data_IF_901883491079
#
_entry.id   IF_901883491079
#
_cell.length_a   1.000
_cell.length_b   1.000
_cell.length_c   1.000
_cell.angle_alpha   90.00
_cell.angle_beta   90.00
_cell.angle_gamma   90.00
#
_symmetry.space_group_name_H-M   'P 1'
#
loop_
_entity.id
_entity.type
_entity.pdbx_description
1 polymer ?
#
# COMPACT_ATOMS: atom_id res chain seq x y z
N UNK A 1 3.75 -20.14 -60.11
CA UNK A 1 4.77 -20.33 -59.60
C UNK A 1 5.22 -19.05 -58.87
N UNK A 2 5.01 -18.20 -57.54
CA UNK A 2 5.26 -17.27 -56.93
C UNK A 2 5.52 -15.94 -57.17
N UNK A 3 5.47 -14.49 -56.74
CA UNK A 3 4.60 -15.09 -55.29
C UNK A 3 3.80 -13.57 -54.81
N UNK A 4 2.86 -13.54 -53.47
CA UNK A 4 2.48 -12.82 -52.91
C UNK A 4 2.99 -11.43 -52.43
N UNK A 5 2.94 -10.24 -53.17
CA UNK A 5 3.62 -9.34 -52.47
C UNK A 5 2.53 -8.48 -51.81
N UNK A 6 2.91 -8.58 -50.42
CA UNK A 6 2.21 -7.66 -49.33
C UNK A 6 2.55 -6.17 -49.44
N UNK A 7 1.45 -5.40 -49.78
CA UNK A 7 1.83 -3.61 -49.75
C UNK A 7 2.45 -3.90 -48.32
N UNK A 8 3.83 -2.98 -48.01
CA UNK A 8 4.49 -2.65 -47.34
C UNK A 8 4.12 -0.98 -46.75
N UNK A 9 4.02 -0.98 -45.86
CA UNK A 9 4.17 0.75 -45.82
C UNK A 9 3.21 2.07 -45.93
N UNK A 10 1.70 1.32 -44.85
CA UNK A 10 1.40 3.05 -44.22
C UNK A 10 1.64 3.41 -43.15
N UNK A 11 2.82 3.09 -42.76
CA UNK A 11 3.42 3.37 -41.81
C UNK A 11 4.42 4.37 -41.39
N UNK A 12 4.61 4.99 -42.63
CA UNK A 12 5.81 5.57 -43.24
C UNK A 12 5.36 7.49 -43.85
N UNK A 13 4.35 7.09 -43.82
CA UNK A 13 3.25 8.67 -44.06
C UNK A 13 2.73 9.45 -43.40
N UNK A 14 2.71 9.40 -42.12
CA UNK A 14 2.33 10.03 -40.76
C UNK A 14 3.72 10.45 -39.96
N UNK A 15 4.97 10.19 -40.65
CA UNK A 15 6.26 10.84 -39.42
C UNK A 15 6.43 12.24 -39.78
N UNK A 16 6.08 12.57 -41.77
CA UNK A 16 6.44 13.76 -41.54
C UNK A 16 5.45 14.52 -42.02
N UNK A 17 4.46 14.52 -41.76
CA UNK A 17 3.42 15.83 -40.95
C UNK A 17 3.65 16.89 -39.99
N UNK A 18 4.02 15.75 -38.99
CA UNK A 18 4.34 16.18 -37.69
C UNK A 18 5.22 17.57 -37.46
N UNK A 19 6.37 18.12 -38.45
CA UNK A 19 7.30 18.73 -38.52
C UNK A 19 6.90 20.27 -38.97
N UNK A 20 6.03 20.74 -38.93
CA UNK A 20 5.30 22.11 -39.75
C UNK A 20 4.64 22.57 -39.13
N UNK A 21 4.14 22.20 -37.55
CA UNK A 21 3.31 22.72 -36.27
C UNK A 21 4.36 23.77 -35.80
N UNK A 22 4.90 25.05 -36.05
CA UNK A 22 5.90 25.75 -34.99
C UNK A 22 4.56 26.21 -33.93
N UNK A 23 4.91 25.93 -32.27
CA UNK A 23 4.32 26.91 -31.86
C UNK A 23 5.02 28.31 -32.09
N UNK A 24 4.56 29.43 -31.62
CA UNK A 24 5.44 30.89 -30.54
C UNK A 24 5.80 30.31 -29.44
N UNK A 25 6.89 31.00 -28.96
CA UNK A 25 7.33 31.02 -27.32
C UNK A 25 5.95 30.64 -26.34
N UNK A 26 5.45 30.25 -26.35
CA UNK A 26 4.09 30.17 -25.37
C UNK A 26 3.96 28.58 -24.86
N UNK A 27 3.84 28.72 -23.22
CA UNK A 27 3.56 28.26 -22.52
C UNK A 27 3.26 26.39 -22.94
N UNK A 28 4.73 25.37 -22.43
CA UNK A 28 5.01 24.46 -23.01
C UNK A 28 4.16 23.73 -21.92
N UNK A 29 2.89 23.45 -22.47
CA UNK A 29 1.80 22.04 -21.08
C UNK A 29 2.57 20.61 -21.49
N UNK A 30 3.42 20.91 -20.46
CA UNK A 30 4.28 19.36 -19.63
C UNK A 30 3.25 18.79 -18.82
N UNK A 31 2.44 18.34 -19.72
CA UNK A 31 1.77 16.84 -19.27
C UNK A 31 2.56 15.81 -18.81
N UNK A 32 2.80 15.60 -17.09
CA UNK A 32 3.08 14.86 -16.77
C UNK A 32 2.02 14.00 -16.81
N UNK A 33 2.40 12.50 -17.42
CA UNK A 33 1.61 11.40 -17.42
C UNK A 33 1.73 10.69 -16.17
N UNK A 34 0.18 10.73 -15.31
CA UNK A 34 0.71 10.74 -14.25
C UNK A 34 0.12 9.00 -14.33
N UNK A 35 1.12 8.05 -13.84
CA UNK A 35 1.04 6.13 -13.71
C UNK A 35 0.28 6.15 -12.34
N UNK A 36 -1.08 5.88 -12.28
CA UNK A 36 -1.20 4.78 -10.61
C UNK A 36 -0.82 3.66 -10.79
N UNK A 37 0.15 2.92 -9.97
CA UNK A 37 0.76 1.66 -9.62
C UNK A 37 0.36 1.31 -8.21
N UNK A 38 -0.50 0.25 -8.41
CA UNK A 38 -0.71 -0.73 -6.89
C UNK A 38 0.34 -1.23 -6.49
N UNK A 39 1.22 -1.12 -5.63
CA UNK A 39 2.18 -1.88 -5.14
C UNK A 39 1.68 -2.79 -3.62
N UNK A 40 1.63 -3.90 -3.32
CA UNK A 40 1.73 -4.39 -2.43
C UNK A 40 2.95 -4.37 -1.36
N UNK A 41 3.32 -3.65 -0.42
CA UNK A 41 4.43 -3.75 0.48
C UNK A 41 3.77 -4.78 1.73
N UNK A 42 3.94 -5.82 1.09
CA UNK A 42 4.59 -7.29 2.14
C UNK A 42 5.31 -6.74 3.71
N UNK A 43 4.71 -6.42 4.81
CA UNK A 43 5.78 -5.75 6.03
C UNK A 43 5.58 -7.16 6.90
N UNK A 44 6.61 -6.99 7.46
CA UNK A 44 7.40 -7.57 9.05
C UNK A 44 6.34 -8.89 9.39
N UNK A 45 6.48 -10.48 9.96
CA UNK A 45 5.59 -11.16 10.56
C UNK A 45 6.04 -10.73 11.82
N UNK A 46 4.46 -10.24 12.49
CA UNK A 46 4.67 -9.58 13.74
C UNK A 46 3.98 -10.55 15.09
N UNK A 47 4.73 -11.10 16.05
CA UNK A 47 4.76 -12.05 17.07
C UNK A 47 4.21 -11.88 18.08
N UNK A 48 3.07 -12.79 18.41
CA UNK A 48 3.07 -12.37 19.89
C UNK A 48 2.81 -13.58 21.12
N UNK A 49 3.04 -13.18 22.10
CA UNK A 49 3.14 -14.22 23.14
C UNK A 49 1.87 -14.49 23.36
N UNK A 50 1.45 -16.22 23.26
CA UNK A 50 0.35 -16.54 23.47
C UNK A 50 0.33 -16.51 25.41
N UNK A 51 -1.06 -16.28 25.54
CA UNK A 51 -1.54 -16.05 27.25
C UNK A 51 -1.98 -16.82 27.99
N UNK A 52 -1.20 -17.80 27.61
CA UNK A 52 -1.31 -19.23 28.31
C UNK A 52 -1.98 -19.46 29.33
N UNK A 53 -2.18 -18.88 30.85
CA UNK A 53 -3.36 -19.36 31.61
C UNK A 53 -4.45 -18.16 31.91
N UNK A 54 -4.21 -17.16 30.53
CA UNK A 54 -5.30 -16.38 30.72
C UNK A 54 -5.70 -16.23 28.84
N UNK A 55 -5.68 -17.27 28.33
CA UNK A 55 -6.21 -17.35 26.98
C UNK A 55 -8.24 -17.50 26.91
N UNK A 56 -8.50 -16.46 26.33
CA UNK A 56 -9.48 -16.06 25.88
C UNK A 56 -10.01 -15.30 27.05
N UNK A 57 -9.20 -14.27 27.58
CA UNK A 57 -9.44 -13.19 28.11
C UNK A 57 -9.05 -11.76 26.81
N UNK A 58 -9.93 -10.72 27.43
CA UNK A 58 -9.79 -9.69 26.69
C UNK A 58 -8.19 -8.88 26.96
N UNK A 59 -7.71 -8.76 25.98
CA UNK A 59 -6.57 -8.00 26.02
C UNK A 59 -6.14 -6.88 24.94
N UNK A 60 -5.22 -5.71 24.53
CA UNK A 60 -4.81 -5.06 24.03
C UNK A 60 -3.41 -5.17 23.55
N UNK A 61 -3.24 -5.75 22.30
CA UNK A 61 -1.33 -5.89 21.95
C UNK A 61 -1.08 -4.69 21.35
N UNK A 62 0.33 -4.07 21.33
CA UNK A 62 0.73 -3.05 20.27
C UNK A 62 1.82 -3.42 19.67
N UNK A 63 2.14 -3.41 18.73
CA UNK A 63 3.75 -3.54 17.84
C UNK A 63 3.50 -2.64 16.74
N UNK A 64 5.40 -2.03 16.70
CA UNK A 64 5.48 -1.07 15.77
C UNK A 64 6.62 -1.87 14.90
N UNK A 65 6.15 -1.43 13.71
CA UNK A 65 6.98 -1.87 12.46
C UNK A 65 7.07 -0.80 11.15
N UNK A 66 7.76 -1.25 10.19
CA UNK A 66 8.63 -0.31 9.82
C UNK A 66 8.13 -1.13 8.14
N UNK A 67 7.56 -0.47 7.36
CA UNK A 67 7.23 -0.98 5.82
C UNK A 67 8.28 0.08 5.33
N UNK A 68 8.82 -0.76 4.08
CA UNK A 68 10.06 -0.44 3.31
C UNK A 68 9.21 -0.61 1.89
N UNK A 69 9.64 0.73 1.61
CA UNK A 69 9.30 1.33 0.01
C UNK A 69 10.46 1.24 -0.84
N UNK A 70 10.01 0.04 -1.96
CA UNK A 70 11.07 0.16 -2.94
C UNK A 70 11.97 1.58 -3.37
N UNK A 71 13.26 1.87 -3.31
CA UNK A 71 13.56 3.38 -3.26
C UNK A 71 13.66 3.46 -4.94
N UNK A 72 13.59 2.63 -5.90
CA UNK A 72 13.68 2.94 -7.25
C UNK A 72 11.92 3.80 -7.42
N UNK A 73 11.29 3.53 -6.66
CA UNK A 73 9.94 3.86 -7.15
C UNK A 73 9.78 5.58 -6.31
N UNK A 74 10.05 5.48 -5.22
CA UNK A 74 9.96 6.28 -4.43
C UNK A 74 10.50 7.78 -4.87
N UNK A 75 11.70 8.03 -5.61
CA UNK A 75 12.40 9.05 -6.13
C UNK A 75 11.22 9.70 -7.23
N UNK A 76 10.41 9.38 -7.83
CA UNK A 76 9.27 9.54 -8.40
C UNK A 76 7.95 9.55 -8.34
N UNK A 77 7.56 9.46 -6.67
CA UNK A 77 6.32 9.22 -5.97
C UNK A 77 5.80 11.26 -6.15
N UNK A 78 4.89 11.64 -6.54
CA UNK A 78 4.22 12.67 -5.99
C UNK A 78 3.19 12.66 -5.20
N UNK A 79 2.27 11.39 -5.39
CA UNK A 79 1.15 10.93 -4.38
C UNK A 79 1.77 9.62 -3.66
N UNK A 80 0.70 9.29 -3.01
CA UNK A 80 0.78 7.62 -2.40
C UNK A 80 -0.43 7.90 -1.49
N UNK A 81 -1.54 6.71 -1.46
CA UNK A 81 -2.71 6.43 -1.16
C UNK A 81 -2.13 4.80 -0.44
N UNK A 82 -2.42 4.65 0.93
CA UNK A 82 -2.41 3.57 1.36
C UNK A 82 -4.01 2.92 1.31
N UNK A 83 -4.32 2.37 0.07
CA UNK A 83 -5.98 1.94 -0.11
C UNK A 83 -6.44 0.33 0.80
N UNK A 84 -5.94 -0.18 0.73
CA UNK A 84 -6.22 -1.65 1.85
C UNK A 84 -4.64 -1.91 2.71
N UNK A 85 -5.41 -2.57 3.29
CA UNK A 85 -4.72 -3.61 4.44
C UNK A 85 -5.26 -4.59 4.84
N UNK A 86 -4.20 -5.32 4.81
CA UNK A 86 -4.08 -6.80 4.91
C UNK A 86 -3.37 -7.50 6.16
N UNK A 87 -4.10 -8.42 7.24
CA UNK A 87 -3.61 -8.81 8.36
C UNK A 87 -4.22 -10.32 8.05
N UNK A 88 -3.15 -10.80 7.78
CA UNK A 88 -2.97 -12.27 7.35
C UNK A 88 -2.57 -12.86 8.70
N UNK A 89 -2.91 -14.23 9.11
CA UNK A 89 -2.59 -15.18 10.24
C UNK A 89 -1.19 -15.95 9.04
N UNK A 90 -0.55 -15.99 10.24
CA UNK A 90 1.05 -16.30 9.77
C UNK A 90 1.57 -17.95 10.41
N UNK A 91 1.07 -17.67 11.33
CA UNK A 91 1.86 -19.45 12.21
C UNK A 91 0.97 -19.20 13.80
N UNK A 92 0.72 -20.32 13.92
CA UNK A 92 0.08 -21.01 16.07
C UNK A 92 -1.41 -20.81 15.49
N UNK A 93 -2.02 -19.85 14.33
CA UNK A 93 -3.69 -19.55 14.41
C UNK A 93 -3.88 -19.59 12.60
N UNK A 94 -5.10 -19.82 12.10
CA UNK A 94 -5.70 -20.08 10.90
C UNK A 94 -6.66 -19.07 10.80
N UNK A 95 -7.18 -18.26 11.58
CA UNK A 95 -8.61 -17.20 11.47
C UNK A 95 -7.69 -16.41 12.33
N UNK A 96 -7.97 -15.07 12.31
CA UNK A 96 -7.88 -14.07 13.51
C UNK A 96 -9.65 -13.63 13.98
N UNK A 97 -10.26 -14.49 14.05
CA UNK A 97 -11.64 -14.48 14.89
C UNK A 97 -12.01 -14.24 16.28
N UNK A 98 -10.99 -14.32 17.18
CA UNK A 98 -10.59 -13.86 18.04
C UNK A 98 -10.51 -12.60 17.97
N UNK A 99 -9.79 -11.45 16.96
CA UNK A 99 -9.52 -10.50 17.06
C UNK A 99 -10.68 -9.34 16.63
N UNK A 100 -10.55 -8.79 17.37
CA UNK A 100 -12.38 -7.63 18.19
C UNK A 100 -11.99 -6.05 17.34
N UNK A 101 -10.77 -5.44 17.90
CA UNK A 101 -10.68 -4.59 17.08
C UNK A 101 -8.99 -4.81 16.64
N UNK A 102 -8.89 -3.97 15.33
CA UNK A 102 -7.64 -3.22 14.91
C UNK A 102 -7.60 -1.66 14.02
N UNK A 103 -6.50 -1.45 14.56
CA UNK A 103 -5.87 -0.20 14.59
C UNK A 103 -4.97 0.04 14.06
N UNK A 104 -4.63 1.16 12.69
CA UNK A 104 -4.07 0.58 12.58
C UNK A 104 -2.98 2.72 12.39
N UNK A 105 -1.86 3.10 13.08
CA UNK A 105 -1.50 4.50 13.12
C UNK A 105 0.00 4.62 12.34
N UNK A 106 0.16 6.21 11.44
CA UNK A 106 1.25 6.51 10.76
C UNK A 106 1.72 6.76 12.43
N UNK A 107 3.02 6.40 12.11
CA UNK A 107 4.09 7.15 13.75
C UNK A 107 4.76 7.89 12.76
N UNK A 108 4.75 9.65 13.66
CA UNK A 108 6.48 10.39 13.17
C UNK A 108 7.48 9.94 13.11
N UNK A 109 8.28 11.11 12.92
CA UNK A 109 10.12 10.57 13.10
C UNK A 109 10.08 10.72 14.49
N UNK A 110 9.57 11.08 15.25
CA UNK A 110 9.33 11.07 17.08
C UNK A 110 9.07 10.17 17.99
N UNK A 111 8.33 8.94 17.17
CA UNK A 111 7.54 7.89 17.19
C UNK A 111 6.02 7.65 18.51
N UNK A 112 5.51 9.26 17.82
CA UNK A 112 4.33 9.76 18.48
C UNK A 112 3.51 9.50 17.28
N UNK A 113 2.63 8.64 17.51
CA UNK A 113 1.32 8.13 16.48
C UNK A 113 0.46 9.91 15.84
N UNK A 114 0.26 9.25 14.50
CA UNK A 114 0.15 11.25 13.80
C UNK A 114 -0.88 10.99 13.15
N UNK A 115 -1.75 9.67 12.99
CA UNK A 115 -2.40 10.22 11.86
C UNK A 115 -2.96 8.30 12.02
N UNK A 116 -4.24 8.38 12.18
CA UNK A 116 -5.07 7.01 11.99
C UNK A 116 -5.32 6.54 11.02
N UNK A 117 -5.00 5.78 10.43
CA UNK A 117 -4.95 5.20 8.86
C UNK A 117 -6.10 3.85 8.68
N UNK A 118 -6.31 3.49 10.09
CA UNK A 118 -7.85 2.41 9.68
C UNK A 118 -7.96 2.16 10.97
N UNK A 119 -9.24 2.02 11.09
CA UNK A 119 -10.06 1.65 12.64
C UNK A 119 -11.35 0.76 12.13
N UNK A 120 -10.74 -0.75 12.07
CA UNK A 120 -11.56 -1.96 12.41
C UNK A 120 -12.28 -2.31 13.72
N UNK A 121 -13.27 -2.26 13.82
CA UNK A 121 -14.56 -2.79 14.83
C UNK A 121 -14.80 -4.28 14.46
N UNK A 122 -15.24 -4.93 15.18
CA UNK A 122 -16.06 -6.44 14.58
C UNK A 122 -17.64 -6.22 15.01
N UNK A 123 -17.92 -5.03 15.40
CA UNK A 123 -19.22 -3.96 15.55
C UNK A 123 -19.55 -3.01 13.61
N UNK A 124 -18.54 -2.90 13.07
CA UNK A 124 -18.71 -2.41 11.92
C UNK A 124 -18.42 -3.14 11.01
N UNK A 125 -17.80 -2.26 9.86
CA UNK A 125 -18.22 -2.92 8.65
C UNK A 125 -16.79 -3.80 7.99
N UNK A 126 -15.61 -4.22 8.35
CA UNK A 126 -15.04 -5.40 8.47
C UNK A 126 -15.49 -6.92 8.00
N UNK A 127 -15.42 -7.27 6.87
CA UNK A 127 -15.57 -8.72 6.84
C UNK A 127 -14.40 -9.60 7.05
N UNK A 128 -14.76 -10.22 7.72
CA UNK A 128 -13.42 -11.49 7.96
C UNK A 128 -13.72 -11.52 6.72
N UNK A 129 -12.58 -12.02 5.42
CA UNK A 129 -12.26 -12.40 4.43
C UNK A 129 -12.37 -14.39 4.92
N UNK A 130 -12.80 -15.13 3.65
CA UNK A 130 -13.03 -16.63 3.83
C UNK A 130 -11.66 -17.36 4.14
N UNK A 131 -10.54 -16.67 4.12
CA UNK A 131 -9.09 -16.89 4.55
C UNK A 131 -8.73 -16.34 5.94
N UNK A 132 -9.57 -16.25 6.69
CA UNK A 132 -9.49 -15.98 7.93
C UNK A 132 -8.33 -14.92 7.98
N UNK A 133 -8.30 -13.76 7.25
CA UNK A 133 -7.80 -13.06 7.04
C UNK A 133 -8.87 -11.76 7.31
N UNK A 134 -8.22 -10.46 7.72
CA UNK A 134 -8.94 -9.18 8.62
C UNK A 134 -8.43 -8.40 7.25
N UNK A 135 -9.41 -7.66 6.32
CA UNK A 135 -8.83 -6.73 4.97
C UNK A 135 -9.72 -5.33 5.56
N UNK A 136 -8.91 -4.21 5.92
CA UNK A 136 -9.28 -3.41 6.28
C UNK A 136 -9.26 -2.16 5.02
N UNK A 137 -10.13 -1.01 4.72
CA UNK A 137 -10.36 -0.16 3.73
C UNK A 137 -9.76 1.09 4.83
N UNK A 138 -8.63 1.53 3.94
CA UNK A 138 -7.91 2.75 4.58
C UNK A 138 -8.62 3.75 4.25
N UNK A 139 -9.16 5.06 5.21
CA UNK A 139 -9.99 6.25 4.82
C UNK A 139 -8.64 7.73 4.70
N UNK A 140 -7.61 7.61 4.55
CA UNK A 140 -6.83 8.74 4.61
C UNK A 140 -5.79 8.41 3.37
N UNK A 141 -5.83 9.58 2.86
CA UNK A 141 -5.03 10.13 1.41
C UNK A 141 -3.31 10.56 2.62
N UNK A 142 -1.98 10.29 1.87
CA UNK A 142 -1.23 10.16 2.52
C UNK A 142 0.16 11.27 1.65
N UNK A 143 0.09 12.28 2.17
CA UNK A 143 1.30 13.00 2.33
C UNK A 143 2.71 12.93 2.05
N UNK A 144 2.71 12.27 0.52
CA UNK A 144 4.03 12.20 0.34
C UNK A 144 5.45 13.40 0.62
N UNK A 145 5.18 14.45 0.95
CA UNK A 145 5.92 15.15 1.16
C UNK A 145 6.46 15.12 2.55
N UNK A 146 5.45 14.69 3.58
CA UNK A 146 6.57 14.37 5.01
C UNK A 146 6.65 12.87 5.21
N UNK A 147 6.12 11.76 4.33
CA UNK A 147 6.54 10.51 4.62
C UNK A 147 6.92 9.76 3.79
N UNK A 148 7.34 10.15 2.69
CA UNK A 148 8.22 9.34 1.51
C UNK A 148 9.85 9.19 1.76
N UNK A 149 9.97 8.58 3.24
CA UNK A 149 11.64 8.14 4.12
C UNK A 149 11.13 6.42 3.18
N UNK A 150 12.37 5.79 3.33
CA UNK A 150 13.14 4.80 2.74
C UNK A 150 12.57 3.49 3.41
N UNK A 151 12.07 4.16 5.25
CA UNK A 151 11.32 3.44 5.94
C UNK A 151 9.94 4.44 6.74
N UNK A 152 8.90 3.54 6.69
CA UNK A 152 7.65 4.17 7.17
C UNK A 152 7.00 3.72 8.49
N UNK A 153 7.48 4.45 9.91
CA UNK A 153 6.67 3.38 10.63
C UNK A 153 5.68 3.10 10.74
N UNK A 154 4.91 2.45 11.20
CA UNK A 154 3.50 2.16 11.62
C UNK A 154 3.39 1.63 13.02
N UNK A 155 2.56 2.10 13.67
CA UNK A 155 1.47 1.23 14.80
C UNK A 155 0.41 0.33 14.46
N UNK A 156 0.36 -0.97 14.86
CA UNK A 156 -0.54 -1.93 14.75
C UNK A 156 -0.95 -1.89 16.51
N UNK A 157 -2.22 -2.01 16.53
CA UNK A 157 -2.77 -1.88 17.87
C UNK A 157 -3.90 -2.92 17.56
N UNK A 158 -3.95 -4.31 18.63
CA UNK A 158 -4.88 -5.22 17.95
C UNK A 158 -5.64 -5.47 19.36
N UNK A 159 -6.80 -5.14 19.67
CA UNK A 159 -7.65 -5.53 20.71
C UNK A 159 -8.92 -7.01 20.28
N UNK A 160 -8.25 -7.96 21.54
CA UNK A 160 -8.44 -9.60 20.93
C UNK A 160 -8.57 -10.26 22.32
N UNK A 161 -9.56 -11.24 22.37
CA UNK A 161 -9.25 -12.31 23.05
C UNK A 161 -8.52 -13.30 22.82
N UNK A 162 -7.45 -12.95 23.96
CA UNK A 162 -5.70 -13.74 23.42
C UNK A 162 -5.92 -15.16 23.22
N UNK A 163 -5.24 -15.62 22.04
CA UNK A 163 -5.22 -17.40 22.12
C UNK A 163 -4.17 -17.64 23.39
N UNK A 164 -4.37 -19.11 23.51
CA UNK A 164 -3.43 -19.74 24.55
C UNK A 164 -2.15 -20.08 24.10
N UNK A 165 -1.95 -20.06 23.02
CA UNK A 165 -0.48 -20.40 22.17
C UNK A 165 -0.08 -19.34 21.82
N UNK A 166 1.44 -19.30 21.37
CA UNK A 166 1.83 -18.18 20.72
C UNK A 166 1.56 -18.34 19.51
N UNK A 167 1.62 -16.93 18.34
CA UNK A 167 1.11 -16.72 17.20
C UNK A 167 1.85 -15.59 16.56
N UNK A 168 1.34 -15.98 15.24
CA UNK A 168 1.94 -14.68 14.78
C UNK A 168 0.82 -14.22 13.09
N UNK A 169 0.85 -12.96 12.82
CA UNK A 169 0.71 -12.73 11.61
C UNK A 169 1.42 -12.25 10.85
N UNK A 170 0.98 -11.56 9.46
CA UNK A 170 1.57 -10.91 8.67
C UNK A 170 0.90 -9.85 8.28
N UNK A 171 1.70 -8.45 8.24
CA UNK A 171 0.58 -7.43 7.51
C UNK A 171 1.36 -6.88 5.89
N UNK A 172 -0.04 -6.75 5.26
CA UNK A 172 0.02 -6.68 3.68
C UNK A 172 -0.53 -5.38 3.52
N UNK A 173 0.38 -4.53 3.29
CA UNK A 173 -0.11 -2.93 2.88
C UNK A 173 -0.63 -3.01 1.37
N UNK A 174 -1.49 -2.64 0.86
CA UNK A 174 -1.53 -2.03 -0.04
C UNK A 174 -1.60 -0.78 -0.36
N UNK A 175 -0.66 -0.14 -1.48
CA UNK A 175 -0.09 1.70 -1.28
C UNK A 175 -0.66 1.48 -3.17
N UNK A 176 -1.57 2.55 -3.62
CA UNK A 176 -1.34 3.22 -4.82
C UNK A 176 -0.59 4.37 -4.75
N UNK A 177 0.71 3.97 -5.68
CA UNK A 177 1.27 5.48 -6.00
C UNK A 177 0.81 6.16 -7.00
N UNK A 178 1.10 6.98 -7.08
CA UNK A 178 0.85 8.31 -8.24
C UNK A 178 2.50 8.97 -8.46
N UNK A 179 2.64 8.37 -10.01
CA UNK A 179 4.44 9.31 -9.77
C UNK A 179 4.20 10.13 -11.12
N UNK A 180 4.76 10.91 -10.75
CA UNK A 180 5.18 12.34 -11.52
C UNK A 180 6.46 12.23 -12.33
N UNK A 181 6.40 12.36 -13.59
CA UNK A 181 7.88 12.87 -13.89
C UNK A 181 8.07 14.10 -14.35
N UNK A 182 9.39 14.85 -14.49
CA UNK A 182 10.17 16.19 -14.71
C UNK A 182 10.58 15.59 -16.11
N UNK A 183 10.25 16.14 -17.15
CA UNK A 183 10.68 15.85 -19.03
C UNK A 183 11.96 16.76 -18.23
N UNK A 184 13.06 16.52 -17.87
CA UNK A 184 14.00 17.89 -18.24
C UNK A 184 14.85 17.62 -19.57
N UNK A 185 14.37 18.63 -20.66
CA UNK A 185 15.12 19.27 -21.47
C UNK A 185 16.63 19.80 -21.81
#
# INVERSE_FOLDING_TARGET
MRPRSRPLAAEHAALLLLLALVPAPGCVAVSAEIEQVRHSVQTQQLSFAGAGPLAGQATNETRVFDATLDSQLMDYVVHARLTELRVVPASGVSTLDFVREVRIRLLSAGGAPEVLLADYSRAGDGAAATDGSLTLRVHDDFDHTRYVRARVPFELQLAMDAPGAPWSVAVDLGLDLELGYELRL
#
